data_IF_394295351687
#
_entry.id   IF_394295351687
#
_cell.length_a   1.000
_cell.length_b   1.000
_cell.length_c   1.000
_cell.angle_alpha   90.00
_cell.angle_beta   90.00
_cell.angle_gamma   90.00
#
_symmetry.space_group_name_H-M   'P 1'
#
loop_
_entity.id
_entity.type
_entity.pdbx_description
1 polymer ?
#
# COMPACT_ATOMS: atom_id res chain seq x y z
N UNK A 1 9.98 -0.27 -3.44
CA UNK A 1 9.01 0.80 -3.49
C UNK A 1 8.49 0.81 -2.20
N UNK A 2 8.27 2.12 -2.16
CA UNK A 2 7.64 2.51 -0.82
C UNK A 2 5.83 3.56 -1.30
N UNK A 3 4.60 2.87 -0.07
CA UNK A 3 3.42 3.35 -0.63
C UNK A 3 3.60 4.42 0.56
N UNK A 4 3.48 6.06 0.42
CA UNK A 4 3.47 7.00 1.18
C UNK A 4 1.91 7.50 1.05
N UNK A 5 1.66 7.61 2.47
CA UNK A 5 0.32 7.74 2.53
C UNK A 5 -0.03 8.76 3.89
N UNK A 6 -0.85 9.48 4.14
CA UNK A 6 -1.03 10.65 5.73
C UNK A 6 -1.19 9.30 6.62
N UNK A 7 -0.42 10.10 7.87
CA UNK A 7 -0.52 9.15 8.68
C UNK A 7 -1.93 8.52 9.50
N UNK A 8 -2.96 9.05 9.50
CA UNK A 8 -4.43 8.53 9.45
C UNK A 8 -5.22 7.51 9.00
N UNK A 9 -4.77 7.15 7.90
CA UNK A 9 -4.46 6.11 6.81
C UNK A 9 -3.69 5.24 6.60
N UNK A 10 -2.43 4.89 7.20
CA UNK A 10 -1.60 4.07 7.41
C UNK A 10 -1.96 2.88 8.07
N UNK A 11 -2.65 2.57 8.96
CA UNK A 11 -3.06 1.17 9.33
C UNK A 11 -4.23 1.06 8.56
N UNK A 12 -5.42 1.85 8.19
CA UNK A 12 -6.37 1.37 7.35
C UNK A 12 -5.79 0.89 5.96
N UNK A 13 -4.88 1.38 5.86
CA UNK A 13 -3.97 0.95 3.94
C UNK A 13 -3.39 0.02 4.39
N UNK A 14 -2.35 -0.15 5.38
CA UNK A 14 -1.84 -1.67 5.60
C UNK A 14 -2.68 -3.12 5.86
N UNK A 15 -4.39 -2.93 7.02
CA UNK A 15 -5.36 -3.69 6.96
C UNK A 15 -5.49 -4.51 5.77
N UNK A 16 -5.52 -2.95 4.68
CA UNK A 16 -6.75 -3.48 3.92
C UNK A 16 -5.38 -4.29 2.23
N UNK A 17 -4.09 -4.16 2.74
CA UNK A 17 -3.00 -4.74 1.77
C UNK A 17 -3.22 -6.26 2.49
N UNK A 18 -2.79 -6.68 3.46
CA UNK A 18 -2.94 -7.62 4.33
C UNK A 18 -4.05 -7.98 3.89
N UNK A 19 -5.27 -7.90 4.00
CA UNK A 19 -6.29 -9.07 3.69
C UNK A 19 -6.84 -9.31 2.29
N UNK A 20 -6.34 -8.59 1.61
CA UNK A 20 -6.52 -8.54 0.13
C UNK A 20 -5.56 -8.84 -1.09
N UNK A 21 -4.61 -8.87 -0.39
CA UNK A 21 -3.40 -8.63 -1.28
C UNK A 21 -2.00 -9.73 -0.88
N UNK A 22 -1.57 -9.82 0.45
CA UNK A 22 -0.92 -10.70 0.93
C UNK A 22 0.61 -10.25 0.68
N UNK A 23 0.82 -9.09 0.69
CA UNK A 23 2.22 -8.73 0.06
C UNK A 23 2.70 -8.14 1.32
N UNK A 24 4.23 -8.87 1.69
CA UNK A 24 5.41 -8.15 2.84
C UNK A 24 5.55 -6.48 3.00
N UNK A 25 5.24 -6.23 3.54
CA UNK A 25 5.98 -4.87 4.36
C UNK A 25 6.23 -4.58 5.34
N UNK A 26 6.89 -3.44 5.60
CA UNK A 26 7.17 -3.20 7.06
C UNK A 26 6.68 -1.52 6.98
N UNK A 27 5.98 -0.62 8.17
CA UNK A 27 5.83 0.51 8.28
C UNK A 27 6.51 1.10 8.99
N UNK A 28 6.64 2.71 8.82
CA UNK A 28 7.84 3.09 9.09
C UNK A 28 7.32 4.77 9.08
N UNK A 29 6.65 5.28 10.39
CA UNK A 29 5.89 5.96 10.13
C UNK A 29 4.70 6.09 8.81
N UNK A 30 4.57 7.07 8.14
CA UNK A 30 3.51 7.17 7.18
C UNK A 30 3.47 6.47 6.28
N UNK A 31 5.15 5.38 5.91
CA UNK A 31 5.55 4.79 4.95
C UNK A 31 4.73 3.23 4.92
N UNK A 32 4.73 3.02 3.71
CA UNK A 32 4.72 0.99 3.50
C UNK A 32 6.06 0.47 2.69
N UNK A 33 6.83 0.02 3.49
CA UNK A 33 8.11 -0.19 2.62
C UNK A 33 7.56 -1.86 2.42
N UNK A 34 8.12 -1.70 0.75
CA UNK A 34 7.82 -3.25 0.49
C UNK A 34 8.88 -3.78 0.29
N UNK A 35 9.08 -5.28 1.11
CA UNK A 35 10.21 -5.75 1.38
C UNK A 35 10.67 -6.38 -0.09
N UNK A 36 9.80 -6.91 -1.20
CA UNK A 36 10.24 -7.02 -2.48
C UNK A 36 10.08 -5.79 -3.53
N UNK A 37 10.32 -6.35 -4.47
CA UNK A 37 9.41 -5.59 -5.91
C UNK A 37 8.35 -6.06 -6.18
N UNK A 38 7.53 -5.12 -6.41
CA UNK A 38 6.24 -5.21 -7.05
C UNK A 38 6.17 -5.53 -8.54
N UNK A 39 5.82 -6.75 -9.35
CA UNK A 39 5.88 -6.70 -10.66
C UNK A 39 4.54 -5.68 -11.35
N UNK A 40 4.53 -5.62 -12.60
CA UNK A 40 3.29 -4.47 -12.88
C UNK A 40 2.10 -5.19 -12.85
N UNK A 41 1.48 -6.47 -12.64
CA UNK A 41 0.70 -6.52 -12.18
C UNK A 41 0.04 -6.69 -10.66
N UNK A 42 1.19 -6.62 -9.80
CA UNK A 42 0.83 -6.08 -8.23
C UNK A 42 0.57 -4.67 -7.86
N UNK A 43 1.48 -3.64 -9.04
CA UNK A 43 0.89 -2.32 -8.65
C UNK A 43 -0.09 -2.13 -9.29
N UNK A 44 -1.13 -2.74 -10.28
CA UNK A 44 -1.91 -2.70 -10.78
C UNK A 44 -3.37 -2.65 -9.88
N UNK A 45 -3.27 -3.79 -9.44
CA UNK A 45 -4.13 -4.68 -8.58
C UNK A 45 -3.88 -3.85 -7.02
N UNK A 46 -2.69 -3.08 -7.05
CA UNK A 46 -2.93 -2.43 -5.88
C UNK A 46 -3.31 -1.30 -5.88
N UNK A 47 -3.16 -0.39 -6.97
CA UNK A 47 -3.70 0.74 -7.09
C UNK A 47 -5.26 0.82 -7.26
N UNK A 48 -5.56 -0.47 -8.08
CA UNK A 48 -7.14 -0.77 -7.85
C UNK A 48 -7.90 -0.62 -6.74
N UNK A 49 -7.21 -1.56 -5.81
CA UNK A 49 -8.03 -1.72 -4.17
C UNK A 49 -7.64 -0.75 -3.89
N UNK A 50 -6.83 0.41 -3.79
CA UNK A 50 -6.72 1.67 -2.95
C UNK A 50 -7.84 2.69 -3.53
N UNK A 51 -7.89 2.95 -5.07
CA UNK A 51 -8.63 3.89 -5.18
C UNK A 51 -10.52 3.40 -5.42
N UNK A 52 -10.67 2.12 -5.00
CA UNK A 52 -11.87 1.72 -4.71
C UNK A 52 -11.95 1.90 -3.40
N UNK A 53 -11.26 2.14 -2.80
CA UNK A 53 -11.62 2.80 -1.34
C UNK A 53 -11.29 4.42 -1.04
N UNK A 54 -11.21 5.00 -2.19
CA UNK A 54 -10.92 6.78 -2.02
C UNK A 54 -9.61 7.05 -1.56
N UNK A 55 -9.14 6.53 -1.22
CA UNK A 55 -7.79 6.60 -0.35
C UNK A 55 -6.74 7.44 -1.26
N UNK A 56 -5.63 8.48 -0.42
CA UNK A 56 -4.77 9.05 -1.15
C UNK A 56 -3.46 8.23 -0.31
N UNK A 57 -2.95 8.62 -1.63
CA UNK A 57 -1.10 7.93 -1.56
C UNK A 57 -0.62 8.22 -2.72
N UNK A 58 0.82 8.11 -2.56
CA UNK A 58 1.50 8.28 -3.45
C UNK A 58 2.38 6.52 -3.83
N UNK A 59 3.05 6.00 -4.61
CA UNK A 59 3.65 5.30 -5.02
C UNK A 59 5.07 5.56 -5.56
N UNK A 60 6.44 5.33 -5.09
CA UNK A 60 7.90 5.80 -5.43
C UNK A 60 8.27 4.52 -5.47
#
# INVERSE_FOLDING_TARGET
MQLITNKYQTQLISSLIINNLHYNFIILNNKLIFTHSLNHNQIKDLNKLLKKHYYKYKLI
#
